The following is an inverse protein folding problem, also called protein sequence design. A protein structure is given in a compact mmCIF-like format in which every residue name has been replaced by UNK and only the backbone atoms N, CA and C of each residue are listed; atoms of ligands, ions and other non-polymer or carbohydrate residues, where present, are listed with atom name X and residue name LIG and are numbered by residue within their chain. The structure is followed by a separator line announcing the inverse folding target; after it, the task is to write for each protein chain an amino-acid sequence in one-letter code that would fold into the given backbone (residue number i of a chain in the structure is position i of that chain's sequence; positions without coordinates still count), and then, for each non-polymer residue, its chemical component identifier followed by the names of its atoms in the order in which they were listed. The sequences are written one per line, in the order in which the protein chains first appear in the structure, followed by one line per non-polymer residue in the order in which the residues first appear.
data_IF_753126353467
#
_entry.id   IF_753126353467
#
_cell.length_a   1.000
_cell.length_b   1.000
_cell.length_c   1.000
_cell.angle_alpha   90.00
_cell.angle_beta   90.00
_cell.angle_gamma   90.00
#
_symmetry.space_group_name_H-M   'P 1'
#
loop_
_entity.id
_entity.type
_entity.pdbx_description
1 polymer ?
#
# COMPACT_ATOMS: atom_id res chain seq x y z
N UNK A 1 6.47 8.76 26.97
CA UNK A 1 6.06 8.24 25.80
C UNK A 1 4.69 7.56 25.75
N UNK A 2 3.53 8.68 25.64
CA UNK A 2 2.61 7.59 25.46
C UNK A 2 1.85 7.37 23.96
N UNK A 3 2.03 5.87 23.79
CA UNK A 3 1.55 5.28 22.69
C UNK A 3 0.16 5.03 22.91
N UNK A 4 -0.86 6.22 22.20
CA UNK A 4 -2.16 6.35 22.37
C UNK A 4 -2.09 5.28 21.02
N UNK A 5 -3.44 4.40 21.21
CA UNK A 5 -3.31 3.56 20.53
C UNK A 5 -4.33 4.28 19.14
N UNK A 6 -3.62 4.49 18.05
CA UNK A 6 -4.19 5.23 16.81
C UNK A 6 -5.40 4.12 17.02
N UNK A 7 -7.07 4.67 17.26
CA UNK A 7 -8.48 3.86 16.89
C UNK A 7 -8.45 4.31 15.10
N UNK A 8 -8.63 3.11 14.39
CA UNK A 8 -9.01 3.35 13.45
C UNK A 8 -10.21 4.05 12.82
N UNK A 9 -10.04 4.48 12.21
CA UNK A 9 -11.41 5.83 11.65
C UNK A 9 -11.89 5.24 10.56
N UNK A 10 -13.31 4.89 10.65
CA UNK A 10 -14.26 4.26 9.86
C UNK A 10 -14.22 5.16 8.47
N UNK A 11 -14.34 4.62 7.18
CA UNK A 11 -14.53 5.07 6.20
C UNK A 11 -15.65 6.60 6.13
N UNK A 12 -16.77 6.29 7.19
CA UNK A 12 -17.70 6.91 7.46
C UNK A 12 -17.04 8.30 8.15
N UNK A 13 -16.47 7.77 9.15
CA UNK A 13 -15.49 9.38 10.00
C UNK A 13 -14.39 9.87 8.87
N UNK A 14 -14.00 9.46 7.83
CA UNK A 14 -12.83 10.17 6.91
C UNK A 14 -14.26 10.90 5.81
N UNK A 15 -15.24 10.29 5.33
CA UNK A 15 -16.71 10.82 4.56
C UNK A 15 -16.62 12.51 5.15
N UNK A 16 -17.11 11.95 6.14
CA UNK A 16 -17.13 13.29 7.22
C UNK A 16 -16.16 14.16 7.38
N UNK A 17 -14.89 14.20 7.40
CA UNK A 17 -13.70 15.07 7.35
C UNK A 17 -13.72 16.05 5.90
N UNK A 18 -13.82 15.15 4.92
CA UNK A 18 -13.92 15.18 3.60
C UNK A 18 -15.13 16.43 3.15
N UNK A 19 -16.56 16.31 3.80
CA UNK A 19 -17.08 17.65 3.75
C UNK A 19 -16.72 18.70 4.27
N UNK A 20 -16.37 18.59 5.40
CA UNK A 20 -15.98 19.97 6.42
C UNK A 20 -14.74 20.30 5.58
N UNK A 21 -13.94 19.97 4.70
CA UNK A 21 -12.84 20.43 3.92
C UNK A 21 -13.68 21.41 2.75
N UNK A 22 -14.50 20.74 2.50
CA UNK A 22 -15.58 21.36 1.18
C UNK A 22 -16.05 22.70 1.97
N UNK A 23 -16.67 22.51 3.21
CA UNK A 23 -17.54 23.40 3.81
C UNK A 23 -16.70 24.36 4.42
N UNK A 24 -15.23 24.79 4.05
CA UNK A 24 -14.00 25.71 4.69
C UNK A 24 -13.83 25.45 5.62
N UNK A 25 -13.66 24.17 6.24
CA UNK A 25 -13.20 24.04 7.65
C UNK A 25 -11.63 23.74 7.70
N UNK A 26 -11.15 24.18 8.33
CA UNK A 26 -9.48 23.94 8.15
C UNK A 26 -8.55 22.58 8.67
N UNK A 27 -8.13 22.03 8.34
CA UNK A 27 -7.15 20.53 8.44
C UNK A 27 -6.83 20.74 10.27
N UNK A 28 -6.34 22.00 10.15
CA UNK A 28 -5.96 22.14 11.92
C UNK A 28 -7.38 22.20 13.01
N UNK A 29 -8.48 22.62 12.68
CA UNK A 29 -9.26 22.57 12.92
C UNK A 29 -9.62 21.48 13.40
N UNK A 30 -9.75 20.06 12.31
CA UNK A 30 -9.84 18.98 12.30
C UNK A 30 -9.33 18.06 13.04
N UNK A 31 -7.49 18.54 12.80
CA UNK A 31 -6.83 17.43 13.80
C UNK A 31 -6.99 17.54 15.27
N UNK A 32 -7.41 18.90 15.37
CA UNK A 32 -7.34 19.24 17.02
C UNK A 32 -8.83 18.60 17.26
N UNK A 33 -10.17 18.72 17.07
CA UNK A 33 -11.08 18.13 17.21
C UNK A 33 -11.27 16.24 17.17
N UNK A 34 -10.59 16.00 15.89
CA UNK A 34 -11.04 14.10 15.87
C UNK A 34 -9.78 13.48 16.14
N UNK A 35 -8.92 14.70 16.01
CA UNK A 35 -7.41 13.54 16.16
C UNK A 35 -6.54 13.22 15.35
N UNK A 36 -7.22 13.47 13.87
CA UNK A 36 -6.47 12.39 12.87
C UNK A 36 -5.59 13.50 12.54
N UNK A 37 -4.12 12.92 12.13
CA UNK A 37 -2.59 13.62 11.68
C UNK A 37 -3.10 14.38 10.59
N UNK A 38 -2.63 15.94 10.51
CA UNK A 38 -2.44 16.32 9.00
C UNK A 38 -2.07 16.43 7.80
N UNK A 39 -0.91 15.79 8.16
CA UNK A 39 -0.53 15.10 6.67
C UNK A 39 -1.37 14.01 6.62
N UNK A 40 -1.33 13.30 7.42
CA UNK A 40 -2.65 11.67 6.47
C UNK A 40 -3.79 12.76 6.10
N UNK A 41 -4.73 14.01 6.59
CA UNK A 41 -5.63 14.31 5.87
C UNK A 41 -5.10 15.11 4.94
N UNK A 42 -4.25 15.79 4.93
CA UNK A 42 -4.11 15.97 3.50
C UNK A 42 -3.76 15.23 2.33
N UNK A 43 -2.74 14.76 2.43
CA UNK A 43 -3.34 13.11 1.68
C UNK A 43 -4.55 12.08 1.45
N UNK A 44 -5.12 12.34 2.36
CA UNK A 44 -6.37 11.63 1.82
C UNK A 44 -7.33 12.47 1.22
N UNK A 45 -7.32 13.97 1.51
CA UNK A 45 -7.92 15.18 0.41
C UNK A 45 -7.22 15.54 -0.96
N UNK A 46 -6.41 14.78 -1.15
CA UNK A 46 -5.05 14.77 -2.61
C UNK A 46 -6.02 13.84 -3.16
N UNK A 47 -6.35 12.34 -2.37
CA UNK A 47 -6.94 11.50 -3.07
C UNK A 47 -7.93 11.61 -3.64
N UNK A 48 -9.14 12.30 -2.31
CA UNK A 48 -10.38 12.26 -2.50
C UNK A 48 -10.71 12.90 -3.59
N UNK A 49 -9.91 14.46 -4.26
CA UNK A 49 -10.10 14.96 -5.19
C UNK A 49 -9.88 14.35 -6.41
N UNK A 50 -9.03 13.20 -6.34
CA UNK A 50 -8.60 12.40 -7.76
C UNK A 50 -9.71 11.33 -8.08
N UNK A 51 -9.81 10.89 -7.03
CA UNK A 51 -10.36 9.38 -7.07
C UNK A 51 -11.81 9.07 -6.59
N UNK A 52 -12.38 10.19 -5.85
CA UNK A 52 -13.51 10.74 -5.08
C UNK A 52 -13.52 9.54 -3.84
N UNK A 53 -14.64 8.93 -3.35
CA UNK A 53 -15.03 8.03 -2.26
C UNK A 53 -13.82 6.94 -2.31
N UNK A 54 -14.02 6.50 -3.52
CA UNK A 54 -13.05 5.21 -3.62
C UNK A 54 -11.33 5.57 -3.22
N UNK A 55 -10.98 6.69 -3.08
CA UNK A 55 -9.65 7.07 -2.88
C UNK A 55 -9.26 7.04 -1.29
N UNK A 56 -10.78 7.20 -0.77
CA UNK A 56 -11.02 6.96 1.03
C UNK A 56 -10.80 5.86 1.36
N UNK A 57 -11.26 4.43 0.34
CA UNK A 57 -11.17 3.42 0.52
C UNK A 57 -9.68 3.12 1.06
N UNK A 58 -9.90 2.36 2.26
CA UNK A 58 -8.74 1.82 2.44
C UNK A 58 -8.21 0.49 1.65
N UNK A 59 -7.16 1.01 0.67
CA UNK A 59 -6.90 -0.13 -0.09
C UNK A 59 -6.56 -1.85 0.59
N UNK A 60 -7.59 -2.99 0.26
CA UNK A 60 -7.77 -4.00 0.88
C UNK A 60 -6.35 -4.41 0.02
N UNK A 61 -5.77 -4.87 1.55
CA UNK A 61 -4.29 -5.66 1.51
C UNK A 61 -4.59 -6.53 1.11
N UNK A 62 -4.79 -6.73 -0.63
CA UNK A 62 -4.94 -8.46 -1.08
C UNK A 62 -3.71 -8.57 -0.82
N UNK A 63 -4.53 -9.46 0.13
CA UNK A 63 -3.84 -10.84 0.34
C UNK A 63 -4.37 -11.77 -1.07
N UNK A 64 -2.71 -11.47 -1.59
CA UNK A 64 -2.59 -11.46 -3.18
C UNK A 64 -2.55 -12.96 -3.14
N UNK A 65 -3.99 -13.45 -3.56
CA UNK A 65 -4.00 -15.24 -3.55
C UNK A 65 -2.92 -15.76 -4.27
N UNK A 66 -1.91 -16.59 -3.88
CA UNK A 66 -1.07 -17.19 -4.33
C UNK A 66 -1.05 -17.95 -5.99
N UNK A 67 -2.14 -17.55 -6.37
CA UNK A 67 -2.54 -17.61 -7.96
C UNK A 67 -2.23 -16.39 -8.71
N UNK A 68 -2.48 -15.22 -7.65
CA UNK A 68 -2.73 -13.82 -8.37
C UNK A 68 -0.77 -13.28 -8.28
N UNK A 69 -0.04 -13.64 -6.98
CA UNK A 69 1.66 -13.42 -6.77
C UNK A 69 1.80 -14.09 -8.43
N UNK A 70 1.37 -15.19 -8.38
CA UNK A 70 2.39 -15.93 -9.48
C UNK A 70 2.27 -15.71 -10.64
N UNK A 71 0.72 -14.99 -11.42
CA UNK A 71 0.70 -14.35 -12.11
C UNK A 71 1.41 -13.10 -12.71
N UNK A 72 1.46 -12.32 -11.42
CA UNK A 72 2.47 -10.95 -11.26
C UNK A 72 3.75 -11.23 -11.79
N UNK A 73 4.45 -12.10 -11.58
CA UNK A 73 5.56 -12.66 -11.39
C UNK A 73 6.12 -13.32 -12.60
N UNK A 74 4.77 -14.27 -13.09
CA UNK A 74 5.30 -14.70 -14.46
C UNK A 74 4.77 -13.81 -15.71
N UNK A 75 4.40 -12.47 -15.50
CA UNK A 75 3.83 -11.37 -16.36
C UNK A 75 5.04 -10.13 -16.43
N UNK A 76 5.77 -10.44 -15.33
CA UNK A 76 7.07 -9.32 -15.26
C UNK A 76 8.43 -10.10 -16.08
N UNK A 77 8.48 -11.50 -15.86
CA UNK A 77 9.57 -12.13 -16.35
C UNK A 77 8.98 -12.66 -18.28
N UNK A 78 7.79 -12.87 -18.15
CA UNK A 78 7.76 -13.04 -19.89
C UNK A 78 7.15 -12.17 -20.66
N UNK A 79 6.56 -10.70 -19.73
CA UNK A 79 6.23 -9.81 -20.94
C UNK A 79 7.11 -8.32 -20.38
N UNK A 80 8.46 -8.79 -19.70
CA UNK A 80 9.25 -8.07 -19.06
C UNK A 80 8.79 -6.58 -18.39
N UNK A 81 7.57 -6.47 -17.96
CA UNK A 81 6.74 -5.41 -16.98
C UNK A 81 7.75 -5.00 -16.12
N UNK A 82 7.67 -3.60 -16.25
CA UNK A 82 7.84 -2.75 -14.96
C UNK A 82 7.42 -3.54 -13.88
N UNK A 83 7.82 -3.14 -12.72
CA UNK A 83 7.58 -3.33 -11.22
C UNK A 83 6.31 -1.88 -11.35
N UNK A 84 6.27 -0.93 -12.01
CA UNK A 84 5.53 0.31 -11.83
C UNK A 84 4.03 0.10 -12.55
N UNK A 85 4.03 -0.99 -13.91
CA UNK A 85 3.38 -1.10 -14.58
C UNK A 85 2.92 -2.54 -13.82
N UNK A 86 3.21 -3.33 -13.72
CA UNK A 86 2.49 -4.33 -12.77
C UNK A 86 1.99 -4.01 -11.45
N UNK A 87 2.69 -2.81 -10.95
CA UNK A 87 1.36 -1.99 -9.65
C UNK A 87 0.14 -1.62 -10.21
N UNK A 88 0.51 -0.77 -11.37
CA UNK A 88 -0.83 -0.23 -11.84
C UNK A 88 -1.92 -1.35 -12.49
N UNK A 89 -1.64 -2.33 -12.84
CA UNK A 89 -2.39 -3.64 -13.85
C UNK A 89 -2.77 -4.41 -12.56
N UNK A 90 -1.68 -4.70 -11.54
CA UNK A 90 -2.57 -5.60 -10.44
C UNK A 90 -2.98 -4.99 -8.87
N UNK A 91 -2.77 -3.74 -9.45
CA UNK A 91 -2.79 -2.93 -7.69
C UNK A 91 -1.69 -3.46 -6.74
N UNK A 92 -1.03 -4.13 -6.56
CA UNK A 92 -0.02 -4.93 -5.99
C UNK A 92 1.19 -3.32 -5.81
N UNK A 93 1.66 -3.39 -4.47
CA UNK A 93 2.34 -2.75 -4.59
C UNK A 93 3.87 -2.98 -4.94
N UNK A 94 4.93 -1.95 -5.60
CA UNK A 94 5.27 -2.19 -6.44
C UNK A 94 7.00 -2.72 -5.41
N UNK A 95 7.02 -2.42 -4.32
CA UNK A 95 8.01 -2.92 -3.14
C UNK A 95 7.42 -4.36 -2.89
N UNK A 96 6.40 -5.22 -2.51
CA UNK A 96 6.15 -6.37 -2.49
C UNK A 96 6.05 -6.95 -4.29
N UNK A 97 6.16 -6.71 -5.07
CA UNK A 97 6.39 -7.37 -6.59
C UNK A 97 7.79 -7.50 -6.36
N UNK A 98 8.61 -6.50 -5.70
CA UNK A 98 9.71 -7.23 -6.23
C UNK A 98 10.89 -7.98 -4.82
N UNK A 99 9.57 -7.76 -3.61
CA UNK A 99 9.88 -9.07 -2.54
C UNK A 99 9.77 -10.70 -3.40
N UNK A 100 8.49 -10.63 -4.03
CA UNK A 100 7.88 -11.69 -5.00
C UNK A 100 9.06 -12.02 -5.85
N UNK A 101 9.42 -11.41 -6.79
CA UNK A 101 10.46 -11.48 -7.68
C UNK A 101 11.87 -12.47 -6.82
N UNK A 102 11.78 -11.92 -5.86
CA UNK A 102 13.41 -12.22 -5.17
C UNK A 102 13.09 -13.77 -4.53
N UNK A 103 11.96 -14.20 -3.96
CA UNK A 103 11.72 -15.07 -3.00
C UNK A 103 11.45 -15.88 -4.41
N UNK A 104 11.14 -16.13 -5.58
CA UNK A 104 10.91 -16.26 -6.76
C UNK A 104 12.42 -17.15 -7.40
N UNK A 105 13.32 -16.42 -7.49
CA UNK A 105 14.76 -16.47 -7.63
C UNK A 105 15.38 -17.14 -6.89
N UNK A 106 15.20 -16.82 -5.73
CA UNK A 106 16.39 -17.73 -4.73
C UNK A 106 15.13 -18.92 -4.20
N UNK A 107 14.28 -18.98 -4.05
CA UNK A 107 13.38 -20.44 -3.56
C UNK A 107 12.77 -21.13 -4.45
N UNK A 108 12.55 -20.54 -5.84
CA UNK A 108 11.36 -20.68 -6.67
C UNK A 108 9.70 -20.57 -6.21
N UNK A 109 9.18 -21.17 -7.60
CA UNK A 109 7.62 -20.68 -7.26
C UNK A 109 6.72 -21.21 -5.77
N UNK A 110 7.59 -22.44 -5.35
CA UNK A 110 6.43 -22.63 -4.57
C UNK A 110 6.56 -22.10 -3.40
N UNK A 111 7.54 -21.39 -3.09
CA UNK A 111 8.19 -20.07 -1.84
C UNK A 111 6.74 -19.07 -2.09
N UNK A 112 6.86 -18.44 -3.33
CA UNK A 112 5.60 -17.24 -3.41
C UNK A 112 4.16 -17.86 -2.19
N UNK A 113 4.14 -18.76 -1.94
CA UNK A 113 2.80 -19.64 -1.20
C UNK A 113 2.86 -19.23 0.65
N UNK A 114 4.19 -19.70 0.69
CA UNK A 114 5.07 -19.44 2.03
C UNK A 114 4.95 -18.16 2.29
N UNK A 115 5.17 -17.05 1.58
CA UNK A 115 5.75 -15.80 1.72
C UNK A 115 4.21 -14.51 2.13
N UNK A 116 4.07 -15.14 3.32
CA UNK A 116 2.77 -14.32 4.05
C UNK A 116 4.03 -13.04 4.64
N UNK A 117 3.52 -11.58 4.14
CA UNK A 117 4.15 -10.38 4.82
C UNK A 117 4.74 -10.66 5.33
N UNK A 118 6.01 -10.91 5.82
CA UNK A 118 7.42 -10.87 6.82
C UNK A 118 7.79 -9.59 6.53
N UNK A 119 7.71 -9.06 7.88
CA UNK A 119 8.72 -7.76 7.89
C UNK A 119 10.23 -7.59 7.65
N UNK A 120 10.34 -6.84 6.96
CA UNK A 120 11.56 -6.08 6.44
C UNK A 120 12.39 -6.41 7.28
N UNK A 121 13.36 -7.35 6.95
CA UNK A 121 14.83 -7.70 7.30
C UNK A 121 16.13 -8.02 6.36
N UNK A 122 16.48 -7.37 5.63
CA UNK A 122 17.80 -7.29 4.33
C UNK A 122 18.82 -7.46 5.24
N UNK A 123 19.34 -8.66 5.05
CA UNK A 123 20.87 -8.26 4.77
C UNK A 123 21.33 -8.43 2.93
N UNK A 124 21.68 -7.21 3.39
CA UNK A 124 22.54 -6.62 2.17
C UNK A 124 23.45 -7.91 1.46
N UNK A 125 23.70 -8.71 0.84
CA UNK A 125 24.60 -9.24 0.80
C UNK A 125 25.17 -9.12 -0.91
N UNK A 126 25.83 -7.68 -1.20
CA UNK A 126 27.02 -7.10 -2.11
C UNK A 126 27.60 -8.80 -3.13
N UNK A 127 27.22 -9.29 -4.18
CA UNK A 127 27.60 -10.25 -4.32
C UNK A 127 28.47 -9.52 -6.00
N UNK A 128 29.69 -9.21 -5.37
CA UNK A 128 30.50 -8.84 -6.32
C UNK A 128 30.86 -9.67 -7.95
N UNK A 129 30.61 -9.06 -8.92
CA UNK A 129 31.12 -9.47 -10.20
C UNK A 129 32.31 -9.67 -10.53
N UNK A 130 32.89 -10.83 -10.62
CA UNK A 130 34.03 -10.84 -11.29
C UNK A 130 34.47 -10.60 -12.91
#
# INVERSE_FOLDING_TARGET
MSTQKRKQKSLHDLLSYMQMLEDGISFSHIHKNYGINEARLKVLWSRYQKEGISGLQKQLNINADYALKHKIVLDIEENHLTLHEASLKYGASPQRIGVWLKVMRTEGVDALSKCKSSKFVLPFKVTSRH
#
